data_IF_782807855348
#
_entry.id   IF_782807855348
#
_cell.length_a   1.000
_cell.length_b   1.000
_cell.length_c   1.000
_cell.angle_alpha   90.00
_cell.angle_beta   90.00
_cell.angle_gamma   90.00
#
_symmetry.space_group_name_H-M   'P 1'
#
loop_
_entity.id
_entity.type
_entity.pdbx_description
1 polymer ?
#
# COMPACT_ATOMS: atom_id res chain seq x y z
N UNK A 1 1.30 3.04 -2.23
CA UNK A 1 1.16 3.91 -3.29
C UNK A 1 2.67 3.67 -3.40
N UNK A 2 3.49 4.21 -3.25
CA UNK A 2 5.20 4.30 -3.01
C UNK A 2 5.44 3.12 -4.29
N UNK A 3 5.56 2.00 -3.81
CA UNK A 3 5.47 1.01 -4.63
C UNK A 3 4.79 1.23 -6.25
N UNK A 4 3.93 1.17 -6.34
CA UNK A 4 3.21 1.33 -7.13
C UNK A 4 3.23 2.29 -8.08
N UNK A 5 3.87 3.74 -7.69
CA UNK A 5 4.38 4.62 -8.56
C UNK A 5 5.87 4.24 -9.33
N UNK A 6 6.78 3.45 -8.53
CA UNK A 6 8.51 2.72 -8.80
C UNK A 6 7.89 1.83 -9.75
N UNK A 7 6.42 1.12 -9.85
CA UNK A 7 6.07 -0.19 -10.90
C UNK A 7 5.58 0.71 -11.91
N UNK A 8 5.13 2.09 -11.88
CA UNK A 8 4.31 2.54 -13.10
C UNK A 8 5.57 3.08 -13.77
N UNK A 9 6.35 4.19 -13.20
CA UNK A 9 7.44 4.76 -13.71
C UNK A 9 8.67 3.44 -14.80
N UNK A 10 8.70 2.51 -13.79
CA UNK A 10 9.40 0.96 -14.79
C UNK A 10 8.34 0.37 -15.98
N UNK A 11 7.16 0.34 -15.44
CA UNK A 11 6.52 -0.36 -16.81
C UNK A 11 5.57 0.82 -17.55
N UNK A 12 5.72 1.91 -17.77
CA UNK A 12 5.00 2.72 -18.43
C UNK A 12 5.78 3.97 -19.24
N UNK A 13 5.51 4.83 -19.62
CA UNK A 13 6.24 5.92 -19.94
C UNK A 13 5.60 6.89 -19.13
N UNK A 14 6.11 7.75 -18.15
CA UNK A 14 6.25 8.91 -17.97
C UNK A 14 6.41 10.10 -17.99
N UNK A 15 7.63 10.37 -19.67
CA UNK A 15 8.03 11.32 -19.85
C UNK A 15 7.55 11.98 -21.08
N UNK A 16 8.27 13.37 -21.34
CA UNK A 16 8.02 13.67 -22.61
C UNK A 16 8.79 13.95 -23.70
N UNK A 17 9.20 14.27 -25.08
CA UNK A 17 7.84 13.80 -25.64
C UNK A 17 7.86 11.43 -25.00
N UNK A 18 6.53 11.52 -25.11
CA UNK A 18 5.54 10.20 -24.66
C UNK A 18 6.15 8.96 -26.31
N UNK A 19 6.88 8.18 -25.47
CA UNK A 19 7.10 6.59 -26.49
C UNK A 19 5.85 5.77 -25.70
N UNK A 20 6.30 4.49 -26.35
CA UNK A 20 5.34 3.17 -26.00
C UNK A 20 6.29 2.58 -25.39
N UNK A 21 6.09 2.11 -23.97
CA UNK A 21 6.91 1.35 -22.94
C UNK A 21 6.51 0.18 -22.25
N UNK A 22 7.52 -0.95 -22.23
CA UNK A 22 6.71 -2.08 -21.91
C UNK A 22 6.09 -2.42 -22.25
N UNK A 23 5.01 -3.78 -21.97
CA UNK A 23 4.27 -4.47 -22.26
C UNK A 23 2.45 -3.81 -21.54
N UNK A 24 1.60 -3.55 -22.49
CA UNK A 24 0.74 -3.19 -22.46
C UNK A 24 -0.26 -3.61 -21.47
N UNK A 25 -0.27 -4.93 -21.33
CA UNK A 25 -1.28 -5.80 -20.02
C UNK A 25 -0.87 -4.92 -18.59
N UNK A 26 0.57 -5.18 -18.24
CA UNK A 26 1.29 -4.84 -17.22
C UNK A 26 1.37 -3.16 -17.09
N UNK A 27 1.57 -2.36 -18.39
CA UNK A 27 1.38 -1.09 -18.24
C UNK A 27 -0.52 -0.74 -18.10
N UNK A 28 -1.04 -1.38 -18.17
CA UNK A 28 -2.53 -1.05 -17.89
C UNK A 28 -3.23 -1.28 -16.53
N UNK A 29 -2.01 -2.28 -16.19
CA UNK A 29 -3.09 -2.84 -14.72
C UNK A 29 -2.69 -2.05 -13.99
N UNK A 30 -0.91 -1.45 -14.17
CA UNK A 30 -0.71 -0.40 -12.98
C UNK A 30 -0.68 1.22 -13.01
N UNK A 31 -1.97 1.63 -14.50
CA UNK A 31 -2.43 2.81 -14.35
C UNK A 31 -3.78 2.63 -13.98
N UNK A 32 -4.45 1.75 -13.81
CA UNK A 32 -5.97 1.57 -13.41
C UNK A 32 -5.47 1.40 -11.86
N UNK A 33 -4.81 0.70 -10.92
CA UNK A 33 -4.52 1.03 -9.74
C UNK A 33 -3.49 2.42 -9.64
N UNK A 34 -3.09 3.06 -9.83
CA UNK A 34 -2.67 4.72 -10.03
C UNK A 34 -4.23 5.05 -10.30
N UNK A 35 -4.87 4.93 -11.07
CA UNK A 35 -6.14 6.03 -11.00
C UNK A 35 -7.04 6.13 -9.80
N UNK A 36 -7.24 4.25 -9.73
CA UNK A 36 -8.17 4.16 -8.24
C UNK A 36 -7.36 4.74 -7.18
N UNK A 37 -5.98 4.34 -6.44
CA UNK A 37 -5.58 5.02 -5.83
C UNK A 37 -5.47 6.50 -5.37
N UNK A 38 -5.39 7.66 -6.77
CA UNK A 38 -4.95 8.84 -6.66
C UNK A 38 -6.16 9.52 -6.97
N UNK A 39 -7.41 8.70 -6.98
CA UNK A 39 -8.26 9.67 -7.66
C UNK A 39 -9.94 8.80 -8.17
N UNK A 40 -9.92 8.32 -6.68
CA UNK A 40 -11.24 7.32 -6.44
C UNK A 40 -12.38 7.79 -5.83
N UNK A 41 -13.29 7.78 -6.07
CA UNK A 41 -14.75 8.12 -5.48
C UNK A 41 -14.73 8.20 -3.96
N UNK A 42 -15.09 9.53 -3.30
CA UNK A 42 -15.28 9.00 -1.42
C UNK A 42 -16.55 8.77 -1.42
N UNK A 43 -16.92 8.93 -0.11
CA UNK A 43 -18.28 8.35 0.22
C UNK A 43 -19.14 9.67 -0.04
N UNK A 44 -18.78 11.09 -0.13
CA UNK A 44 -19.63 11.88 -0.76
C UNK A 44 -20.00 12.22 -1.77
N UNK A 45 -19.23 11.50 -3.22
CA UNK A 45 -19.18 11.58 -4.35
C UNK A 45 -17.98 11.99 -5.49
N UNK A 46 -17.35 12.84 -4.49
CA UNK A 46 -16.32 13.52 -5.01
C UNK A 46 -14.78 13.18 -5.00
N UNK A 47 -13.86 13.05 -5.75
CA UNK A 47 -12.86 12.50 -6.64
C UNK A 47 -11.56 12.68 -5.10
N UNK A 48 -11.08 11.69 -4.69
CA UNK A 48 -9.92 11.59 -3.64
C UNK A 48 -9.04 10.82 -3.52
N UNK A 49 -7.85 10.74 -3.44
CA UNK A 49 -6.83 9.46 -2.89
C UNK A 49 -7.21 8.64 -1.71
N UNK A 50 -7.02 7.30 -2.17
CA UNK A 50 -7.03 6.32 -1.07
C UNK A 50 -6.82 6.94 0.11
N UNK A 51 -5.46 7.67 0.37
CA UNK A 51 -4.72 8.25 1.73
C UNK A 51 -5.97 9.13 2.07
N UNK A 52 -6.44 9.72 1.46
CA UNK A 52 -7.31 11.17 2.05
C UNK A 52 -8.89 10.31 2.44
N UNK A 53 -9.35 9.56 1.78
CA UNK A 53 -10.34 8.88 2.28
C UNK A 53 -9.56 8.17 3.72
N UNK A 54 -9.00 7.60 3.43
CA UNK A 54 -8.11 6.91 4.76
C UNK A 54 -8.16 8.16 6.15
N UNK A 55 -7.58 9.17 5.80
CA UNK A 55 -7.71 10.43 6.78
C UNK A 55 -8.82 10.83 7.15
N UNK A 56 -9.73 10.78 6.40
CA UNK A 56 -10.58 11.23 6.93
C UNK A 56 -11.56 9.85 7.70
N UNK A 57 -11.68 8.43 7.28
CA UNK A 57 -11.49 7.66 8.43
C UNK A 57 -10.70 7.57 9.61
N UNK A 58 -9.32 7.78 9.70
CA UNK A 58 -8.87 8.61 10.63
C UNK A 58 -9.40 9.23 11.85
N UNK A 59 -9.99 10.64 11.02
CA UNK A 59 -11.13 11.86 11.77
C UNK A 59 -11.85 11.05 11.94
N UNK A 60 -12.90 10.50 11.26
CA UNK A 60 -14.29 9.76 11.43
C UNK A 60 -13.81 8.75 13.60
N UNK A 61 -12.76 8.28 13.37
CA UNK A 61 -12.44 7.34 14.50
C UNK A 61 -11.98 7.55 15.73
N UNK A 62 -11.74 9.46 15.58
CA UNK A 62 -11.45 10.09 16.67
C UNK A 62 -9.59 10.11 16.75
N UNK A 63 -9.12 9.71 15.58
CA UNK A 63 -7.48 9.41 15.74
C UNK A 63 -7.15 11.10 15.85
N UNK A 64 -5.77 11.57 16.32
CA UNK A 64 -5.14 12.92 16.06
C UNK A 64 -4.22 12.48 14.79
N UNK A 65 -4.35 13.45 13.64
CA UNK A 65 -3.99 13.27 12.86
C UNK A 65 -2.40 14.19 12.61
N UNK A 66 -2.33 14.58 13.26
CA UNK A 66 -0.97 15.97 14.06
C UNK A 66 0.39 15.34 13.32
N UNK A 67 0.76 13.82 13.33
CA UNK A 67 1.42 13.17 13.51
C UNK A 67 1.93 13.26 11.92
N UNK A 68 0.69 12.40 11.33
CA UNK A 68 1.24 12.08 9.61
C UNK A 68 0.95 13.23 9.01
N UNK A 69 0.23 14.27 9.30
CA UNK A 69 0.47 15.53 8.77
C UNK A 69 1.43 16.71 8.14
N UNK A 70 2.48 16.10 9.65
CA UNK A 70 3.65 16.64 9.74
C UNK A 70 4.39 15.95 9.14
N UNK A 71 4.37 14.45 9.09
CA UNK A 71 5.24 13.70 8.34
C UNK A 71 5.24 14.10 6.47
N UNK A 72 4.30 14.40 6.23
CA UNK A 72 3.34 14.54 4.66
C UNK A 72 3.99 16.13 4.82
N UNK A 73 4.40 16.97 5.45
CA UNK A 73 4.21 18.28 5.10
C UNK A 73 6.21 18.24 4.98
N UNK A 74 6.88 17.47 6.14
CA UNK A 74 8.47 17.15 6.09
C UNK A 74 8.65 16.94 4.41
N UNK A 75 7.72 15.30 3.64
CA UNK A 75 8.25 14.88 2.46
C UNK A 75 8.02 16.24 1.32
N UNK A 76 6.72 17.14 2.10
CA UNK A 76 6.13 17.84 0.46
C UNK A 76 7.44 19.49 0.56
N UNK A 77 8.11 19.55 1.40
CA UNK A 77 9.17 20.49 2.13
C UNK A 77 10.51 19.95 1.27
N UNK A 78 10.44 18.83 0.97
CA UNK A 78 11.74 17.94 0.12
C UNK A 78 12.69 16.97 1.02
N UNK A 79 12.11 16.93 1.97
CA UNK A 79 12.92 15.61 3.53
C UNK A 79 13.12 14.40 3.13
N UNK A 80 13.89 13.62 2.90
CA UNK A 80 13.97 12.21 2.88
C UNK A 80 12.62 11.28 3.52
N UNK A 81 12.53 10.02 3.49
CA UNK A 81 11.26 9.30 4.37
C UNK A 81 12.05 9.05 5.76
N UNK A 82 13.44 8.73 5.15
CA UNK A 82 14.03 8.48 6.98
C UNK A 82 14.45 9.60 7.40
N UNK A 83 14.38 10.83 6.95
CA UNK A 83 14.22 11.66 7.76
C UNK A 83 12.91 12.23 8.29
N UNK A 84 11.75 12.10 7.70
CA UNK A 84 10.63 12.80 8.58
C UNK A 84 10.18 11.64 9.58
N UNK A 85 10.68 10.01 9.05
CA UNK A 85 10.21 9.07 10.16
C UNK A 85 11.39 9.17 11.56
N UNK A 86 11.86 10.39 11.99
CA UNK A 86 12.77 10.17 12.79
C UNK A 86 11.83 11.16 14.17
N UNK A 87 10.67 11.35 13.58
CA UNK A 87 10.05 11.79 14.59
C UNK A 87 9.46 11.68 15.82
N UNK A 88 9.70 11.51 17.24
CA UNK A 88 9.54 10.76 17.99
C UNK A 88 7.92 10.21 18.02
N UNK A 89 7.24 11.20 17.70
CA UNK A 89 5.39 10.45 17.91
C UNK A 89 5.17 9.61 16.69
N UNK A 90 6.56 9.20 16.03
CA UNK A 90 5.64 8.24 15.06
C UNK A 90 5.83 6.98 15.73
N UNK A 91 5.02 5.82 15.54
CA UNK A 91 4.87 4.67 16.71
C UNK A 91 6.26 4.07 15.70
N UNK A 92 7.39 3.23 16.96
CA UNK A 92 8.25 2.64 16.38
C UNK A 92 7.89 1.44 15.29
N UNK A 93 6.81 0.76 15.50
CA UNK A 93 6.60 -0.68 14.23
C UNK A 93 6.48 0.35 13.42
N UNK A 94 5.09 1.72 12.88
CA UNK A 94 5.13 1.98 11.78
C UNK A 94 6.70 2.67 11.25
N UNK A 95 7.35 3.28 12.11
CA UNK A 95 8.38 3.72 11.20
C UNK A 95 9.46 2.48 10.78
N UNK A 96 9.46 1.67 11.06
CA UNK A 96 9.99 0.73 10.91
C UNK A 96 9.49 -0.15 9.83
N UNK A 97 8.35 -0.79 9.30
CA UNK A 97 7.50 -1.21 8.36
C UNK A 97 8.32 -0.16 7.08
N UNK A 98 7.84 0.99 7.21
CA UNK A 98 8.10 2.33 6.20
C UNK A 98 9.28 2.31 5.51
N UNK A 99 10.21 2.51 6.34
CA UNK A 99 11.59 2.24 6.38
C UNK A 99 12.15 0.95 5.65
N UNK A 100 12.14 -0.33 5.95
CA UNK A 100 12.02 -1.41 5.22
C UNK A 100 11.52 -1.55 3.96
N UNK A 101 10.62 -0.93 3.68
CA UNK A 101 9.51 -1.12 2.64
C UNK A 101 10.31 0.06 1.48
N UNK A 102 10.34 1.39 2.27
CA UNK A 102 11.58 2.19 1.36
C UNK A 102 12.83 1.67 0.71
N UNK A 103 13.70 0.92 1.75
CA UNK A 103 14.81 0.17 1.19
C UNK A 103 15.15 -0.76 0.21
N UNK A 104 13.99 -1.55 0.35
CA UNK A 104 13.45 -2.75 -0.58
C UNK A 104 13.28 -2.26 -1.98
N UNK A 105 12.44 -0.87 -2.03
CA UNK A 105 11.88 -0.84 -2.88
C UNK A 105 13.16 0.31 -3.83
N UNK A 106 13.96 0.56 -3.53
CA UNK A 106 14.97 1.40 -3.97
C UNK A 106 15.89 0.53 -4.84
N UNK A 107 15.76 1.28 -6.03
CA UNK A 107 16.65 0.74 -7.24
C UNK A 107 16.16 -0.89 -7.67
N UNK A 108 15.32 -1.08 -6.77
CA UNK A 108 15.03 -2.58 -7.05
C UNK A 108 14.24 -2.81 -8.63
N UNK A 109 14.91 -4.03 -9.33
CA UNK A 109 14.24 -4.43 -10.12
C UNK A 109 12.71 -4.42 -10.08
N UNK A 110 12.32 -4.48 -11.60
CA UNK A 110 10.99 -4.22 -11.75
C UNK A 110 10.34 -5.71 -11.66
N UNK A 111 10.42 -6.96 -11.62
CA UNK A 111 9.94 -7.69 -10.87
C UNK A 111 10.26 -7.88 -9.27
N UNK A 112 10.96 -7.58 -9.40
CA UNK A 112 11.08 -7.19 -7.26
C UNK A 112 10.01 -6.52 -6.84
N UNK A 113 10.03 -5.45 -7.71
CA UNK A 113 9.30 -4.47 -6.98
C UNK A 113 7.67 -4.73 -7.17
N UNK A 114 7.07 -5.67 -8.47
CA UNK A 114 6.23 -6.47 -9.06
C UNK A 114 5.78 -7.50 -7.84
N UNK A 115 6.35 -7.95 -7.47
CA UNK A 115 6.54 -9.18 -6.46
C UNK A 115 6.47 -8.60 -5.10
N UNK A 116 6.82 -7.74 -4.36
CA UNK A 116 6.80 -6.75 -3.84
C UNK A 116 5.41 -6.61 -3.24
N UNK A 117 4.73 -5.91 -4.39
CA UNK A 117 3.41 -5.45 -4.41
C UNK A 117 2.78 -6.62 -5.09
N UNK A 118 2.86 -7.18 -5.51
CA UNK A 118 1.25 -8.67 -5.99
C UNK A 118 1.22 -9.79 -4.34
N UNK A 119 2.30 -10.33 -4.15
CA UNK A 119 2.32 -11.13 -2.96
C UNK A 119 2.83 -10.36 -1.91
N UNK A 120 3.23 -9.16 -1.62
CA UNK A 120 3.67 -8.68 -0.87
C UNK A 120 2.60 -8.06 0.32
N UNK A 121 1.97 -6.74 -0.86
CA UNK A 121 0.90 -6.06 -0.63
C UNK A 121 -0.56 -6.21 -0.80
N UNK A 122 -0.71 -6.82 -1.65
CA UNK A 122 -2.45 -7.03 -2.66
C UNK A 122 -3.01 -8.14 -2.30
N UNK A 123 -2.51 -9.66 -2.63
CA UNK A 123 -3.35 -10.77 -2.56
C UNK A 123 -3.72 -11.20 -0.80
N UNK A 124 -3.10 -10.50 -0.37
CA UNK A 124 -3.46 -10.44 1.57
C UNK A 124 -4.52 -9.66 2.00
N UNK A 125 -4.64 -8.60 1.60
CA UNK A 125 -5.55 -7.24 1.33
C UNK A 125 -7.47 -7.49 1.80
N UNK A 126 -7.89 -8.48 0.59
CA UNK A 126 -9.23 -8.60 0.83
C UNK A 126 -9.73 -9.73 2.60
N UNK A 127 -9.19 -10.52 2.19
CA UNK A 127 -9.34 -11.24 3.18
C UNK A 127 -8.69 -11.14 4.62
N UNK A 128 -7.83 -10.53 5.21
CA UNK A 128 -7.52 -9.16 6.11
C UNK A 128 -8.95 -8.36 6.71
N UNK A 129 -9.25 -7.69 5.29
CA UNK A 129 -10.24 -6.45 5.03
C UNK A 129 -11.51 -6.87 5.99
N UNK A 130 -11.80 -7.86 5.39
CA UNK A 130 -12.96 -8.63 5.60
C UNK A 130 -12.88 -9.28 6.92
N UNK A 131 -12.04 -9.69 7.40
CA UNK A 131 -11.73 -9.94 9.20
C UNK A 131 -12.05 -8.60 9.81
N UNK A 132 -11.26 -7.56 9.24
CA UNK A 132 -11.37 -6.35 10.27
C UNK A 132 -13.28 -5.99 10.22
N UNK A 133 -13.75 -6.18 8.75
CA UNK A 133 -14.98 -5.49 9.09
C UNK A 133 -16.21 -6.24 9.70
N UNK A 134 -16.18 -7.79 9.33
CA UNK A 134 -17.01 -8.57 10.64
C UNK A 134 -16.46 -8.15 12.22
N UNK A 135 -15.46 -7.94 12.63
CA UNK A 135 -15.11 -7.51 13.12
C UNK A 135 -15.95 -6.19 14.29
N UNK A 136 -15.76 -5.24 13.50
CA UNK A 136 -16.49 -3.98 13.57
C UNK A 136 -18.22 -3.97 13.41
N UNK A 137 -18.38 -4.61 12.40
CA UNK A 137 -19.79 -4.93 12.20
C UNK A 137 -20.32 -5.28 13.99
N UNK A 138 -19.64 -6.13 14.51
CA UNK A 138 -20.27 -6.85 15.63
C UNK A 138 -20.20 -5.63 16.59
N UNK A 139 -19.72 -5.09 16.77
CA UNK A 139 -19.57 -4.42 18.41
C UNK A 139 -19.65 -3.01 18.20
N UNK A 140 -20.80 -2.40 17.15
CA UNK A 140 -21.51 -1.59 17.31
C UNK A 140 -21.54 -0.35 18.29
N UNK A 141 -20.43 0.50 18.85
CA UNK A 141 -20.25 1.61 19.73
C UNK A 141 -19.72 2.85 18.81
N UNK A 142 -19.08 2.11 17.87
CA UNK A 142 -18.93 4.12 16.66
C UNK A 142 -19.24 3.86 15.11
N UNK A 143 -20.06 4.86 14.70
CA UNK A 143 -20.17 4.75 13.04
C UNK A 143 -18.43 4.61 12.34
N UNK A 144 -18.66 4.04 11.93
CA UNK A 144 -17.13 3.87 11.02
C UNK A 144 -16.74 4.01 9.54
N UNK A 145 -18.26 4.53 9.53
CA UNK A 145 -19.01 4.31 7.42
C UNK A 145 -17.69 4.53 7.13
N UNK A 146 -16.50 5.71 7.29
CA UNK A 146 -15.88 6.46 5.97
C UNK A 146 -14.72 5.10 6.12
N UNK A 147 -14.29 4.66 7.00
CA UNK A 147 -13.44 3.27 7.28
C UNK A 147 -13.90 1.77 6.76
N UNK A 148 -14.98 1.94 6.80
CA UNK A 148 -15.92 0.80 6.24
C UNK A 148 -16.06 0.55 4.93
N UNK A 149 -16.18 1.79 4.20
CA UNK A 149 -16.14 2.00 2.85
C UNK A 149 -14.79 2.05 2.32
N UNK A 150 -13.54 2.71 2.61
CA UNK A 150 -12.41 2.25 2.41
C UNK A 150 -11.81 0.85 2.77
N UNK A 151 -12.22 0.25 3.34
CA UNK A 151 -12.17 -1.28 2.98
C UNK A 151 -12.52 -2.32 2.18
N UNK A 152 -14.08 -1.60 1.80
CA UNK A 152 -15.04 -2.85 0.47
C UNK A 152 -14.44 -2.23 -0.25
N UNK A 153 -13.50 -0.80 -0.91
CA UNK A 153 -13.27 -0.29 -1.87
C UNK A 153 -12.14 -1.28 -2.25
N UNK A 154 -10.98 -1.37 -1.50
CA UNK A 154 -10.25 -2.57 -1.36
C UNK A 154 -10.42 -3.51 -1.52
N UNK A 155 -11.51 -4.23 -1.17
CA UNK A 155 -11.91 -6.05 -1.36
C UNK A 155 -12.79 -5.73 -3.01
N UNK A 156 -12.91 -4.88 -2.78
CA UNK A 156 -13.67 -4.91 -4.14
C UNK A 156 -12.77 -4.91 -5.67
N UNK A 157 -11.94 -3.54 -5.65
CA UNK A 157 -10.81 -3.18 -6.81
C UNK A 157 -9.90 -4.44 -6.76
N UNK A 158 -9.25 -4.94 -5.41
CA UNK A 158 -8.30 -6.20 -5.39
C UNK A 158 -8.32 -7.67 -5.46
N UNK A 159 -10.12 -7.54 -6.16
CA UNK A 159 -10.92 -8.66 -5.77
C UNK A 159 -10.34 -9.21 -7.44
N UNK A 160 -11.09 -10.63 -7.49
CA UNK A 160 -10.05 -11.73 -8.70
C UNK A 160 -9.55 -11.21 -9.89
N UNK A 161 -10.03 -9.94 -10.27
CA UNK A 161 -9.70 -9.45 -11.67
C UNK A 161 -8.16 -9.13 -11.30
N UNK A 162 -7.67 -8.00 -10.24
CA UNK A 162 -6.52 -7.70 -9.90
C UNK A 162 -5.34 -8.70 -9.83
N UNK A 163 -5.79 -9.88 -8.82
CA UNK A 163 -4.92 -10.85 -8.37
C UNK A 163 -4.14 -12.00 -9.70
N UNK A 164 -5.55 -11.92 -10.53
CA UNK A 164 -4.80 -12.88 -11.89
C UNK A 164 -4.00 -12.21 -12.77
N UNK A 165 -4.66 -10.70 -13.38
CA UNK A 165 -3.37 -9.91 -13.82
C UNK A 165 -1.97 -9.65 -13.53
N UNK A 166 -2.25 -9.35 -12.06
CA UNK A 166 -0.98 -9.12 -11.36
C UNK A 166 0.35 -10.10 -11.13
N UNK A 167 -0.58 -11.79 -11.09
CA UNK A 167 0.25 -13.25 -11.85
C UNK A 167 0.66 -13.35 -13.11
N UNK A 168 -0.37 -12.34 -13.95
CA UNK A 168 -0.12 -12.51 -15.63
C UNK A 168 1.42 -11.38 -15.52
N UNK A 169 1.42 -10.52 -15.07
CA UNK A 169 2.41 -9.37 -15.13
C UNK A 169 3.94 -9.81 -14.34
N UNK A 170 3.81 -10.85 -13.12
CA UNK A 170 4.72 -11.40 -12.70
C UNK A 170 5.29 -12.83 -13.56
N UNK A 171 4.63 -13.62 -13.90
CA UNK A 171 4.75 -14.42 -15.25
C UNK A 171 6.04 -13.85 -16.50
N UNK A 172 5.09 -12.37 -16.96
CA UNK A 172 6.19 -11.62 -18.21
C UNK A 172 7.30 -11.81 -17.74
N UNK A 173 7.34 -10.86 -16.46
CA UNK A 173 8.31 -10.23 -15.97
C UNK A 173 9.57 -11.38 -15.45
N UNK A 174 9.55 -12.26 -14.94
CA UNK A 174 10.16 -13.23 -14.76
C UNK A 174 10.52 -14.62 -15.84
N UNK A 175 9.50 -14.73 -16.46
CA UNK A 175 9.35 -15.84 -17.34
C UNK A 175 9.96 -16.97 -17.25
N UNK A 176 11.05 -17.75 -18.14
CA UNK A 176 11.85 -19.07 -17.18
C UNK A 176 12.77 -18.55 -16.51
N UNK A 177 13.03 -17.79 -16.28
CA UNK A 177 14.45 -17.22 -15.41
C UNK A 177 14.11 -17.42 -13.85
N UNK A 178 14.78 -18.53 -13.37
CA UNK A 178 14.81 -19.24 -12.22
C UNK A 178 15.57 -18.04 -10.97
N UNK A 179 16.38 -17.52 -11.50
CA UNK A 179 17.07 -16.36 -10.40
C UNK A 179 16.21 -14.96 -10.27
N UNK A 180 15.05 -14.81 -11.63
CA UNK A 180 14.04 -14.05 -11.10
C UNK A 180 12.70 -14.09 -10.16
N UNK A 181 12.81 -15.40 -10.42
CA UNK A 181 11.78 -16.29 -9.26
C UNK A 181 12.43 -16.14 -8.06
N UNK A 182 13.28 -16.58 -8.00
CA UNK A 182 14.20 -16.65 -6.54
C UNK A 182 14.07 -15.18 -5.70
N UNK A 183 14.61 -14.08 -6.29
CA UNK A 183 14.60 -12.73 -6.12
C UNK A 183 12.85 -11.94 -5.67
N UNK A 184 12.06 -12.69 -6.90
CA UNK A 184 10.44 -12.47 -6.35
C UNK A 184 10.01 -13.08 -4.91
N UNK A 185 10.60 -14.41 -5.11
CA UNK A 185 9.90 -15.18 -3.51
C UNK A 185 10.45 -14.48 -2.21
N UNK A 186 12.12 -14.17 -2.44
CA UNK A 186 12.77 -13.43 -1.22
C UNK A 186 12.01 -12.42 -1.03
N UNK A 187 11.72 -11.21 -1.98
CA UNK A 187 11.43 -9.77 -1.48
C UNK A 187 9.52 -9.79 -0.77
N UNK A 188 9.00 -11.08 -1.57
CA UNK A 188 7.57 -11.17 -0.52
C UNK A 188 7.34 -12.14 0.35
N UNK A 189 8.33 -12.25 0.86
CA UNK A 189 8.85 -13.28 2.04
C UNK A 189 8.76 -11.67 3.28
N UNK A 190 10.13 -11.03 2.95
CA UNK A 190 10.48 -9.90 3.34
C UNK A 190 9.32 -8.72 4.08
N UNK A 191 8.93 -8.94 2.51
CA UNK A 191 6.80 -8.03 2.95
C UNK A 191 6.06 -8.51 3.91
N UNK A 192 6.11 -9.42 3.71
CA UNK A 192 5.05 -10.43 4.87
C UNK A 192 5.93 -10.18 5.83
N UNK A 193 6.70 -10.74 6.45
CA UNK A 193 7.53 -10.81 7.79
C UNK A 193 7.09 -8.74 8.59
N UNK A 194 7.65 -8.30 7.56
CA UNK A 194 7.71 -6.66 7.69
C UNK A 194 6.12 -6.49 8.15
N UNK A 195 5.69 -6.64 7.94
CA UNK A 195 3.95 -6.47 7.90
C UNK A 195 3.55 -7.28 9.38
N UNK A 196 4.20 -8.66 9.37
CA UNK A 196 3.77 -9.42 10.64
C UNK A 196 4.11 -8.55 11.92
N UNK A 197 5.08 -8.09 11.49
CA UNK A 197 6.26 -7.66 12.79
C UNK A 197 5.71 -6.03 13.47
N UNK A 198 5.00 -5.59 12.28
CA UNK A 198 4.18 -4.07 12.47
C UNK A 198 3.36 -4.35 12.81
N UNK A 199 2.04 -5.01 12.54
CA UNK A 199 0.79 -5.73 13.17
C UNK A 199 1.06 -6.37 14.61
N UNK A 200 2.06 -7.23 14.83
CA UNK A 200 2.77 -7.71 16.24
C UNK A 200 3.12 -6.06 17.08
N UNK A 201 3.49 -5.09 16.62
CA UNK A 201 3.91 -3.92 17.40
C UNK A 201 3.01 -3.53 17.78
N UNK A 202 2.15 -3.03 16.60
CA UNK A 202 0.77 -2.41 17.04
C UNK A 202 -0.06 -3.12 18.48
N UNK A 203 -0.25 -4.44 18.27
CA UNK A 203 -0.81 -5.10 19.32
C UNK A 203 -0.17 -4.83 20.59
N UNK A 204 0.92 -4.98 20.86
CA UNK A 204 1.51 -4.94 21.66
C UNK A 204 1.68 -3.06 22.28
N UNK A 205 1.86 -2.58 21.39
CA UNK A 205 1.50 -0.67 21.83
C UNK A 205 0.28 -0.50 22.55
N UNK A 206 -1.31 -1.02 21.69
CA UNK A 206 -2.28 -1.26 22.40
C UNK A 206 -2.91 -1.52 23.81
N UNK A 207 -1.70 -3.12 24.04
CA UNK A 207 -1.77 -3.61 25.22
C UNK A 207 -0.75 -2.87 26.33
N UNK A 208 0.21 -2.23 25.73
CA UNK A 208 0.53 -1.67 26.81
C UNK A 208 -0.33 0.10 27.29
N UNK A 209 -1.11 0.32 26.18
CA UNK A 209 -1.77 1.46 26.68
C UNK A 209 -3.30 1.10 27.50
N UNK A 210 -3.55 -0.25 27.34
CA UNK A 210 -4.66 -0.76 28.61
C UNK A 210 -4.29 -0.90 29.98
N UNK A 211 -3.18 -0.95 30.76
CA UNK A 211 -2.31 -1.14 31.38
C UNK A 211 -2.28 0.48 31.98
#
# INVERSE_FOLDING_TARGET
MSIVKALQIQLTCTETPWVPKGNSISARLINEIVLDEETDVDPSGEYSSHFEIYLMSMAEAGANLHTINKFISLIEEGNTVNHALKDEHIPSPASKFVNETFNEIKDAPTHVLASAFTFGREEIIPQLFTSIIKKISNNNKKSLRTFIYYLNRHITMDGDTHSQVAYKMMKQLCGDNNDKWMQSIDIAKKMLVARCQFWDGIYEAIQSSNQ
#
